data_IF_136346038643
#
_entry.id   IF_136346038643
#
_cell.length_a   1.000
_cell.length_b   1.000
_cell.length_c   1.000
_cell.angle_alpha   90.00
_cell.angle_beta   90.00
_cell.angle_gamma   90.00
#
_symmetry.space_group_name_H-M   'P 1'
#
loop_
_entity.id
_entity.type
_entity.pdbx_description
1 polymer ?
#
# COMPACT_ATOMS: atom_id res chain seq x y z
N UNK A 1 16.06 11.55 -0.42
CA UNK A 1 16.03 10.34 -1.82
C UNK A 1 14.49 10.23 -1.48
N UNK A 2 13.64 10.51 -2.53
CA UNK A 2 12.06 10.28 -2.27
C UNK A 2 11.88 8.70 -1.87
N UNK A 3 10.96 8.49 -0.82
CA UNK A 3 10.88 7.25 -0.16
C UNK A 3 10.33 6.17 -0.75
N UNK A 4 9.74 7.07 -2.17
CA UNK A 4 8.80 5.89 -2.90
C UNK A 4 9.34 6.76 -4.61
N UNK A 5 8.95 5.74 -5.54
CA UNK A 5 9.16 5.73 -6.51
C UNK A 5 8.23 7.42 -7.00
N UNK A 6 6.90 7.87 -6.90
CA UNK A 6 6.19 8.89 -7.15
C UNK A 6 5.02 8.47 -6.59
N UNK A 7 4.44 9.63 -6.52
CA UNK A 7 3.33 10.78 -5.75
C UNK A 7 2.26 9.63 -5.14
N UNK A 8 1.48 9.05 -6.29
CA UNK A 8 0.42 8.51 -6.37
C UNK A 8 0.51 6.89 -4.62
N UNK A 9 2.22 6.17 -5.36
CA UNK A 9 2.29 5.19 -4.15
C UNK A 9 2.53 5.63 -2.58
N UNK A 10 3.60 6.69 -2.83
CA UNK A 10 3.65 7.65 -1.39
C UNK A 10 2.78 7.85 -1.23
N UNK A 11 1.56 8.90 -1.89
CA UNK A 11 0.18 8.81 -0.93
C UNK A 11 -1.12 7.60 -0.46
N UNK A 12 -0.92 6.66 -1.21
CA UNK A 12 -1.76 5.11 -1.04
C UNK A 12 -0.92 4.35 0.25
N UNK A 13 0.28 4.07 -0.03
CA UNK A 13 1.27 3.77 1.31
C UNK A 13 0.96 4.38 2.78
N UNK A 14 1.09 5.81 2.53
CA UNK A 14 0.51 6.26 3.76
C UNK A 14 -0.52 6.64 4.04
N UNK A 15 -1.65 6.87 3.18
CA UNK A 15 -3.34 6.63 3.54
C UNK A 15 -3.55 6.00 5.00
N UNK A 16 -4.39 7.05 5.30
CA UNK A 16 -4.68 6.11 6.85
C UNK A 16 -6.27 6.95 6.96
N UNK A 17 -7.32 5.65 7.13
CA UNK A 17 -8.61 6.22 7.12
C UNK A 17 -9.26 6.57 8.67
N UNK A 18 -9.57 7.50 8.16
CA UNK A 18 -10.03 8.23 10.20
C UNK A 18 -11.55 7.43 10.51
N UNK A 19 -11.71 6.67 9.56
CA UNK A 19 -13.39 5.52 9.82
C UNK A 19 -12.92 4.08 10.18
N UNK A 20 -12.04 3.66 9.35
CA UNK A 20 -12.00 2.07 10.16
C UNK A 20 -10.43 1.72 10.47
N UNK A 21 -10.38 1.72 12.13
CA UNK A 21 -9.39 1.27 12.98
C UNK A 21 -8.62 0.24 12.42
N UNK A 22 -8.57 -0.42 11.77
CA UNK A 22 -7.30 -1.19 10.63
C UNK A 22 -7.86 -0.96 9.22
N UNK A 23 -6.36 -1.04 8.97
CA UNK A 23 -6.37 -0.71 6.93
C UNK A 23 -7.06 -1.76 6.54
N UNK A 24 -7.17 -3.00 6.92
CA UNK A 24 -7.37 -4.26 5.98
C UNK A 24 -9.06 -4.08 5.92
N UNK A 25 -9.73 -3.26 6.85
CA UNK A 25 -11.24 -2.94 7.08
C UNK A 25 -11.68 -1.43 5.78
N UNK A 26 -10.64 -0.83 5.26
CA UNK A 26 -10.73 0.14 4.73
C UNK A 26 -10.81 0.04 3.08
N UNK A 27 -11.97 -0.23 2.12
CA UNK A 27 -12.08 0.17 1.23
C UNK A 27 -10.97 0.80 0.11
N UNK A 28 -10.68 1.72 0.51
CA UNK A 28 -9.49 2.83 0.05
C UNK A 28 -8.34 2.83 0.58
N UNK A 29 -8.25 2.03 0.74
CA UNK A 29 -6.17 1.63 1.85
C UNK A 29 -6.29 0.10 1.02
N UNK A 30 -5.64 0.43 -0.22
CA UNK A 30 -5.21 -0.36 -0.89
C UNK A 30 -3.81 -1.33 -0.86
N UNK A 31 -3.17 -0.22 -0.43
CA UNK A 31 -1.20 -0.36 -0.37
C UNK A 31 -1.25 -0.08 0.97
N UNK A 32 -0.17 -1.63 1.08
CA UNK A 32 1.05 -1.59 2.38
C UNK A 32 2.19 -1.53 2.52
N UNK A 33 2.49 -0.90 2.96
CA UNK A 33 4.08 -0.33 3.04
C UNK A 33 4.64 -1.23 4.44
N UNK A 34 6.03 -2.40 4.15
CA UNK A 34 6.46 -2.61 5.27
C UNK A 34 7.53 -1.91 5.61
N UNK A 35 7.39 -1.11 6.66
CA UNK A 35 8.96 -0.27 6.75
C UNK A 35 10.11 -0.82 7.47
N UNK A 36 10.24 -2.21 7.42
CA UNK A 36 11.57 -3.17 8.02
C UNK A 36 11.99 -3.64 7.03
N UNK A 37 10.94 -3.93 5.88
CA UNK A 37 11.50 -5.71 4.85
C UNK A 37 11.56 -3.82 3.38
N UNK A 38 11.02 -2.87 3.54
CA UNK A 38 11.06 -1.96 2.60
C UNK A 38 10.19 -2.04 0.93
N UNK A 39 8.90 -3.33 1.35
CA UNK A 39 8.64 -4.21 0.64
C UNK A 39 7.03 -3.34 0.62
N UNK A 40 6.17 -3.50 -0.52
CA UNK A 40 4.60 -3.23 -0.37
C UNK A 40 3.86 -3.99 -0.83
N UNK A 41 3.00 -4.37 -0.29
CA UNK A 41 1.59 -5.35 -0.28
C UNK A 41 0.44 -4.12 -1.03
N UNK A 42 -0.07 -5.45 -2.14
CA UNK A 42 -1.61 -4.58 -2.64
C UNK A 42 -2.45 -5.50 -1.58
N UNK A 43 -3.29 -4.76 -0.61
CA UNK A 43 -4.65 -5.45 -0.36
C UNK A 43 -5.48 -6.24 -1.00
N UNK A 44 -5.88 -7.55 -0.51
CA UNK A 44 -6.74 -8.26 -0.80
C UNK A 44 -7.78 -7.83 -0.20
N UNK A 45 -9.08 -7.28 -0.93
CA UNK A 45 -10.63 -6.93 0.35
C UNK A 45 -11.42 -8.37 0.09
N UNK A 46 -10.76 -9.81 0.53
CA UNK A 46 -12.01 -10.67 1.20
C UNK A 46 -12.61 -10.76 2.01
N UNK A 47 -12.27 -9.65 3.17
CA UNK A 47 -12.65 -9.79 4.28
C UNK A 47 -12.07 -10.87 5.19
N UNK A 48 -10.32 -10.73 5.26
CA UNK A 48 -9.44 -11.24 5.57
C UNK A 48 -8.30 -9.74 6.09
N UNK A 49 -7.18 -10.32 6.21
CA UNK A 49 -5.81 -9.22 6.42
C UNK A 49 -5.00 -10.11 5.32
N UNK A 50 -5.13 -10.46 3.92
CA UNK A 50 -4.11 -11.10 3.08
C UNK A 50 -4.13 -9.62 2.24
N UNK A 51 -2.36 -9.98 1.34
CA UNK A 51 -1.53 -8.81 0.83
C UNK A 51 -0.96 -9.57 0.04
N UNK A 52 -0.87 -9.46 -1.25
CA UNK A 52 -0.16 -9.83 -2.61
C UNK A 52 0.87 -8.65 -2.36
N UNK A 53 2.17 -9.09 -2.69
CA UNK A 53 3.87 -8.17 -2.94
C UNK A 53 3.78 -7.83 -4.18
N UNK A 54 3.90 -6.75 -4.22
CA UNK A 54 4.38 -6.04 -5.39
C UNK A 54 5.71 -5.73 -5.75
N UNK A 55 6.24 -5.95 -6.80
CA UNK A 55 7.74 -5.48 -7.87
C UNK A 55 7.41 -4.16 -8.37
N UNK A 56 6.61 -3.77 -8.63
CA UNK A 56 6.46 -2.47 -9.44
C UNK A 56 5.38 -1.98 -9.33
N UNK A 57 5.96 -0.51 -9.81
CA UNK A 57 4.37 0.64 -8.62
C UNK A 57 3.12 0.73 -10.14
N UNK A 58 2.24 0.39 -8.93
CA UNK A 58 0.71 0.31 -10.49
C UNK A 58 1.00 1.47 -11.04
N UNK A 59 1.25 2.52 -10.38
CA UNK A 59 0.80 4.16 -11.40
C UNK A 59 2.27 4.51 -12.15
N UNK A 60 3.08 4.52 -11.95
CA UNK A 60 4.22 4.77 -12.92
C UNK A 60 5.09 3.56 -13.65
N UNK A 61 4.89 2.09 -12.75
CA UNK A 61 5.76 1.35 -13.25
C UNK A 61 7.04 0.80 -13.41
N UNK A 62 7.82 1.95 -12.62
CA UNK A 62 9.11 1.88 -11.61
C UNK A 62 9.06 0.49 -10.97
N UNK A 63 10.50 0.31 -11.04
CA UNK A 63 10.94 -1.25 -9.64
C UNK A 63 10.64 -0.20 -8.54
N UNK A 64 9.87 -0.96 -7.59
CA UNK A 64 10.10 -0.94 -6.10
C UNK A 64 11.00 -1.27 -5.05
#
# INVERSE_FOLDING_TARGET
MKKHCCEDIAYHASFKCDIHEKPFGCPEKIIIFDEKDKDYGLIIHDGGTSSIGIDFCPWCGAKL
#
